data_IF_292523188038
#
_entry.id   IF_292523188038
#
_cell.length_a   1.000
_cell.length_b   1.000
_cell.length_c   1.000
_cell.angle_alpha   90.00
_cell.angle_beta   90.00
_cell.angle_gamma   90.00
#
_symmetry.space_group_name_H-M   'P 1'
#
loop_
_entity.id
_entity.type
_entity.pdbx_description
1 polymer ?
#
# COMPACT_ATOMS: atom_id res chain seq x y z
N UNK A 1 6.43 -0.18 0.88
CA UNK A 1 5.83 0.08 -0.64
C UNK A 1 6.28 -0.99 -1.51
N UNK A 2 5.21 -1.73 -1.71
CA UNK A 2 5.67 -2.87 -2.79
C UNK A 2 4.63 -2.59 -4.62
N UNK A 3 5.12 -3.16 -5.38
CA UNK A 3 4.64 -3.15 -7.20
C UNK A 3 4.00 -4.29 -7.06
N UNK A 4 2.82 -4.88 -6.73
CA UNK A 4 2.13 -6.05 -5.79
C UNK A 4 0.87 -5.98 -5.51
N UNK A 5 0.37 -7.32 -5.35
CA UNK A 5 -1.32 -7.15 -4.37
C UNK A 5 -0.68 -6.77 -3.18
N UNK A 6 -1.56 -6.34 -2.16
CA UNK A 6 -1.37 -5.83 -0.85
C UNK A 6 -1.57 -7.28 0.03
N UNK A 7 -2.57 -8.05 -0.61
CA UNK A 7 -3.17 -9.24 0.19
C UNK A 7 -2.35 -10.39 0.10
N UNK A 8 -1.17 -10.61 1.00
CA UNK A 8 -0.69 -12.04 1.41
C UNK A 8 0.52 -11.19 0.88
N UNK A 9 0.79 -9.89 0.25
CA UNK A 9 2.37 -9.29 -0.07
C UNK A 9 3.29 -9.35 0.70
N UNK A 10 4.08 -8.48 0.62
CA UNK A 10 5.61 -7.98 0.88
C UNK A 10 5.18 -6.79 2.35
N UNK A 11 4.21 -6.43 2.32
CA UNK A 11 4.19 -5.66 3.32
C UNK A 11 3.38 -6.07 4.31
N UNK A 12 2.51 -6.83 4.31
CA UNK A 12 1.85 -8.00 5.22
C UNK A 12 2.80 -8.28 5.95
N UNK A 13 3.96 -9.41 5.11
CA UNK A 13 5.26 -10.10 5.90
C UNK A 13 5.59 -9.05 7.05
N UNK A 14 6.09 -8.00 6.58
CA UNK A 14 6.58 -6.89 7.56
C UNK A 14 5.40 -7.12 8.53
N UNK A 15 4.27 -6.50 8.33
CA UNK A 15 3.85 -5.95 9.76
C UNK A 15 3.44 -7.41 10.45
N UNK A 16 3.29 -8.79 10.05
CA UNK A 16 3.43 -9.56 10.53
C UNK A 16 5.00 -9.95 11.38
N UNK A 17 5.44 -9.51 11.08
CA UNK A 17 7.01 -9.60 11.76
C UNK A 17 7.32 -8.55 13.27
N UNK A 18 6.26 -7.46 12.84
CA UNK A 18 6.57 -6.41 13.92
C UNK A 18 4.81 -6.91 14.62
N UNK A 19 4.32 -7.73 14.69
CA UNK A 19 2.95 -8.16 14.99
C UNK A 19 2.70 -8.25 16.58
N UNK A 20 4.13 -8.30 17.20
CA UNK A 20 3.98 -8.84 18.84
C UNK A 20 4.81 -7.30 19.69
N UNK A 21 5.14 -6.51 18.48
CA UNK A 21 5.96 -5.23 18.97
C UNK A 21 4.35 -3.83 18.90
N UNK A 22 5.46 -2.83 19.29
CA UNK A 22 4.26 -1.59 19.55
C UNK A 22 4.78 -1.00 18.04
N UNK A 23 5.53 -0.91 16.88
CA UNK A 23 5.73 -1.02 15.72
C UNK A 23 4.30 -0.36 15.50
N UNK A 24 3.96 0.35 14.51
CA UNK A 24 2.97 0.38 13.52
C UNK A 24 3.59 0.62 11.76
N UNK A 25 3.19 -0.24 10.93
CA UNK A 25 3.30 -0.12 9.68
C UNK A 25 2.21 0.30 8.79
N UNK A 26 2.51 0.93 7.76
CA UNK A 26 1.87 1.00 6.71
C UNK A 26 2.20 0.47 5.74
N UNK A 27 1.08 -0.03 4.73
CA UNK A 27 1.20 -0.74 3.23
C UNK A 27 0.85 -0.40 2.70
N UNK A 28 1.41 -0.18 0.97
CA UNK A 28 1.40 0.47 0.50
C UNK A 28 1.65 -0.35 -1.24
N UNK A 29 0.01 -0.66 -1.92
CA UNK A 29 0.38 -1.32 -2.78
C UNK A 29 -0.72 -1.39 -3.55
N UNK A 30 -1.16 -2.15 -4.60
CA UNK A 30 -2.75 -2.68 -5.34
C UNK A 30 -3.43 -3.03 -4.89
N UNK A 31 -4.67 -3.28 -4.38
CA UNK A 31 -5.93 -3.87 -4.13
C UNK A 31 -5.71 -5.46 -4.98
N UNK A 32 -6.10 -6.05 -4.64
CA UNK A 32 -6.46 -7.53 -5.22
C UNK A 32 -7.78 -7.45 -5.89
N UNK A 33 -7.68 -7.07 -7.34
CA UNK A 33 -9.09 -7.10 -8.01
C UNK A 33 -8.04 -7.35 -9.60
N UNK A 34 -8.96 -8.09 -10.13
CA UNK A 34 -9.21 -8.28 -11.41
C UNK A 34 -9.20 -6.54 -12.82
N UNK A 35 -7.76 -6.18 -12.86
CA UNK A 35 -7.94 -5.20 -13.79
C UNK A 35 -7.93 -5.18 -15.44
N UNK A 36 -8.94 -5.61 -15.81
CA UNK A 36 -8.68 -5.32 -17.13
C UNK A 36 -9.27 -3.61 -18.13
N UNK A 37 -8.41 -3.86 -19.38
CA UNK A 37 -8.22 -2.47 -19.39
C UNK A 37 -8.42 -0.97 -18.79
N UNK A 38 -7.61 -0.92 -17.61
CA UNK A 38 -7.41 0.16 -17.04
C UNK A 38 -6.35 1.24 -17.32
N UNK A 39 -6.71 2.43 -16.86
CA UNK A 39 -5.89 3.84 -17.02
C UNK A 39 -4.92 3.63 -16.05
N UNK A 40 -3.73 3.40 -16.17
CA UNK A 40 -2.46 3.23 -14.71
C UNK A 40 -2.96 4.39 -13.73
N UNK A 41 -2.79 5.58 -14.37
CA UNK A 41 -2.90 6.42 -13.03
C UNK A 41 -4.18 6.81 -12.38
N UNK A 42 -5.30 6.04 -12.99
CA UNK A 42 -6.54 5.90 -11.80
C UNK A 42 -6.74 4.82 -11.04
N UNK A 43 -5.51 3.69 -11.50
CA UNK A 43 -5.69 2.84 -10.40
C UNK A 43 -4.26 3.19 -9.45
N UNK A 44 -3.26 3.93 -9.81
CA UNK A 44 -2.55 4.43 -8.59
C UNK A 44 -2.85 5.75 -7.90
N UNK A 45 -3.68 6.23 -8.18
CA UNK A 45 -4.64 7.61 -7.66
C UNK A 45 -5.90 6.32 -6.67
N UNK A 46 -6.16 5.50 -7.00
CA UNK A 46 -7.50 4.78 -6.27
C UNK A 46 -6.58 4.06 -5.14
N UNK A 47 -5.54 3.23 -5.28
CA UNK A 47 -4.84 2.69 -4.54
C UNK A 47 -3.25 3.71 -3.96
N UNK A 48 -3.56 5.13 -3.84
CA UNK A 48 -2.77 6.19 -3.33
C UNK A 48 -1.34 5.71 -3.61
N UNK A 49 -1.11 5.52 -4.05
CA UNK A 49 0.36 4.69 -5.22
C UNK A 49 1.06 6.15 -5.79
N UNK A 50 0.66 7.08 -5.82
CA UNK A 50 1.39 8.17 -6.35
C UNK A 50 1.97 9.21 -4.84
N UNK A 51 2.96 9.41 -5.16
CA UNK A 51 4.12 10.02 -4.52
C UNK A 51 3.57 11.03 -3.67
N UNK A 52 2.22 11.77 -4.16
CA UNK A 52 1.99 12.96 -3.19
C UNK A 52 0.77 12.42 -2.44
N UNK A 53 0.38 11.57 -2.69
CA UNK A 53 -0.87 10.44 -1.62
C UNK A 53 -0.33 9.62 -0.81
N UNK A 54 1.10 9.04 -0.92
CA UNK A 54 1.88 8.26 0.01
C UNK A 54 2.39 9.71 0.79
N UNK A 55 3.18 10.40 0.43
CA UNK A 55 3.30 11.65 1.76
C UNK A 55 2.47 12.06 2.50
N UNK A 56 1.20 12.03 2.00
CA UNK A 56 0.26 12.78 2.58
C UNK A 56 -0.57 11.99 3.64
N UNK A 57 -0.45 10.32 2.93
CA UNK A 57 -0.24 9.60 4.06
C UNK A 57 0.38 9.40 5.47
N UNK A 58 1.69 9.20 4.80
CA UNK A 58 2.56 9.33 6.06
C UNK A 58 2.38 10.39 6.81
N UNK A 59 2.72 11.81 6.30
CA UNK A 59 2.46 13.11 6.99
C UNK A 59 1.08 12.78 8.33
N UNK A 60 -0.05 12.24 7.96
CA UNK A 60 -1.36 12.30 8.33
C UNK A 60 -0.84 11.25 10.02
N UNK A 61 0.20 10.47 10.17
CA UNK A 61 0.47 9.73 11.35
C UNK A 61 1.60 9.88 11.80
N UNK A 62 2.43 11.11 11.78
CA UNK A 62 3.20 11.73 12.36
C UNK A 62 2.88 12.72 13.00
#
# INVERSE_FOLDING_TARGET
MEDGILDGGFGEKIARFYGDSDMKVLNFGVKKEFLDRYDVQEVLEENHLTAELIAGDVAKVL
#
